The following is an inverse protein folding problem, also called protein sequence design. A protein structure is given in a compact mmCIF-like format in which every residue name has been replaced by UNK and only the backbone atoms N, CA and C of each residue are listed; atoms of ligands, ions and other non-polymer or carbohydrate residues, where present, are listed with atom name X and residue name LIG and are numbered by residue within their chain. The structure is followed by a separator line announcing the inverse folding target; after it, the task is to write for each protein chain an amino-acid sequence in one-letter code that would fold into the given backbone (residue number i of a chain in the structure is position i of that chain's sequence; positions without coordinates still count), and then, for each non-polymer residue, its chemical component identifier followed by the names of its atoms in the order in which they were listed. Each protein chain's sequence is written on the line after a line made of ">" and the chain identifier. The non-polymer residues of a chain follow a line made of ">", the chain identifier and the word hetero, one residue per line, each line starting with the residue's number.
data_IF_429388676783
#
_entry.id   IF_429388676783
#
_cell.length_a   1.000
_cell.length_b   1.000
_cell.length_c   1.000
_cell.angle_alpha   90.00
_cell.angle_beta   90.00
_cell.angle_gamma   90.00
#
_symmetry.space_group_name_H-M   'P 1'
#
loop_
_entity.id
_entity.type
_entity.pdbx_description
1 polymer ?
#
# COMPACT_ATOMS: atom_id res chain seq x y z
N UNK A 1 48.32 -17.19 -28.84
CA UNK A 1 47.56 -16.15 -28.01
C UNK A 1 46.53 -16.12 -29.27
N UNK A 2 45.09 -16.95 -28.81
CA UNK A 2 44.27 -16.62 -29.13
C UNK A 2 43.32 -15.75 -28.72
N UNK A 3 42.30 -14.88 -28.99
CA UNK A 3 41.66 -13.88 -28.59
C UNK A 3 40.42 -14.52 -29.12
N UNK A 4 39.46 -15.18 -27.58
CA UNK A 4 38.58 -15.02 -28.52
C UNK A 4 37.23 -14.37 -28.59
N UNK A 5 36.54 -13.77 -29.60
CA UNK A 5 35.94 -12.87 -30.06
C UNK A 5 34.62 -13.83 -29.22
N UNK A 6 33.49 -13.03 -27.75
CA UNK A 6 32.66 -13.74 -27.70
C UNK A 6 31.67 -12.43 -28.43
N UNK A 7 30.91 -13.53 -29.10
CA UNK A 7 29.88 -12.51 -30.32
C UNK A 7 28.95 -12.54 -28.82
N UNK A 8 28.47 -11.12 -28.37
CA UNK A 8 27.17 -10.99 -27.67
C UNK A 8 25.76 -11.03 -28.50
N UNK A 9 25.40 -12.21 -28.91
CA UNK A 9 24.29 -12.77 -29.40
C UNK A 9 23.11 -12.05 -28.01
N UNK A 10 22.17 -10.90 -28.76
CA UNK A 10 21.56 -10.35 -28.37
C UNK A 10 20.23 -11.25 -27.81
N UNK A 11 20.02 -12.27 -27.10
CA UNK A 11 19.17 -12.58 -26.19
C UNK A 11 18.27 -11.50 -25.96
N UNK A 12 17.05 -11.17 -26.03
CA UNK A 12 16.14 -10.47 -25.91
C UNK A 12 15.60 -11.11 -24.50
N UNK A 13 15.95 -11.05 -23.21
CA UNK A 13 15.64 -11.56 -22.36
C UNK A 13 14.36 -11.49 -21.84
N UNK A 14 13.20 -12.18 -22.58
CA UNK A 14 11.85 -12.37 -22.52
C UNK A 14 11.69 -12.75 -21.14
N UNK A 15 11.62 -12.37 -19.97
CA UNK A 15 11.39 -12.34 -18.66
C UNK A 15 10.07 -13.13 -18.69
N UNK A 16 9.85 -14.54 -18.79
CA UNK A 16 8.71 -15.14 -18.61
C UNK A 16 8.06 -14.75 -17.72
N UNK A 17 6.60 -13.98 -17.38
CA UNK A 17 6.38 -13.43 -16.25
C UNK A 17 5.17 -15.22 -15.27
N UNK A 18 6.06 -16.29 -15.92
CA UNK A 18 5.62 -17.65 -15.31
C UNK A 18 6.86 -17.60 -14.15
N UNK A 19 7.94 -17.37 -14.36
CA UNK A 19 9.11 -17.74 -13.01
C UNK A 19 9.06 -16.66 -11.86
N UNK A 20 8.12 -15.30 -12.19
CA UNK A 20 7.28 -14.93 -10.83
C UNK A 20 6.24 -15.49 -10.02
N UNK A 21 5.67 -16.31 -10.46
CA UNK A 21 4.33 -17.42 -10.01
C UNK A 21 5.09 -18.47 -8.99
N UNK A 22 6.27 -18.61 -9.55
CA UNK A 22 6.20 -20.17 -8.41
C UNK A 22 6.55 -20.33 -6.99
N UNK A 23 6.54 -19.02 -6.72
CA UNK A 23 6.46 -19.22 -4.84
C UNK A 23 5.31 -18.67 -4.54
N UNK A 24 4.34 -19.13 -4.06
CA UNK A 24 3.00 -19.30 -3.63
C UNK A 24 3.43 -18.62 -1.90
N UNK A 25 3.47 -17.26 -2.50
CA UNK A 25 3.24 -16.76 -0.81
C UNK A 25 2.49 -16.72 -0.01
N UNK A 26 2.41 -17.95 0.67
CA UNK A 26 1.23 -18.04 1.80
C UNK A 26 0.99 -16.71 3.13
N UNK A 27 -0.38 -16.12 2.54
CA UNK A 27 -0.96 -14.71 3.13
C UNK A 27 -1.83 -15.46 4.65
N UNK A 28 -1.44 -14.83 5.54
CA UNK A 28 -2.24 -14.80 6.58
C UNK A 28 -3.32 -14.31 6.18
N UNK A 29 -4.55 -15.16 6.82
CA UNK A 29 -6.01 -14.51 6.77
C UNK A 29 -5.82 -12.92 7.46
N UNK A 30 -6.41 -11.83 6.72
CA UNK A 30 -6.71 -10.75 7.21
C UNK A 30 -4.90 -9.59 6.77
N UNK A 31 -4.03 -10.15 6.25
CA UNK A 31 -3.24 -9.68 6.00
C UNK A 31 -3.45 -8.58 4.99
N UNK A 32 -3.14 -7.18 5.41
CA UNK A 32 -2.97 -6.01 3.93
C UNK A 32 -1.79 -6.52 3.09
N UNK A 33 -2.32 -5.85 1.84
CA UNK A 33 -1.21 -5.44 1.01
C UNK A 33 -0.25 -4.38 1.27
N UNK A 34 1.19 -5.17 1.06
CA UNK A 34 2.46 -4.23 1.19
C UNK A 34 2.66 -3.52 0.11
N UNK A 35 3.72 -3.08 0.17
CA UNK A 35 4.07 -1.89 -0.84
C UNK A 35 4.68 -2.50 -1.87
N UNK A 36 5.36 -3.74 -2.03
CA UNK A 36 6.04 -4.51 -2.82
C UNK A 36 5.01 -5.42 -4.04
N UNK A 37 4.10 -5.90 -3.20
CA UNK A 37 2.75 -6.15 -3.55
C UNK A 37 1.89 -5.31 -4.55
N UNK A 38 1.88 -3.97 -3.83
CA UNK A 38 1.26 -2.88 -4.72
C UNK A 38 2.20 -2.80 -5.95
N UNK A 39 3.18 -2.60 -6.33
CA UNK A 39 4.11 -2.41 -7.10
C UNK A 39 4.11 -3.80 -8.23
N UNK A 40 3.96 -4.99 -7.91
CA UNK A 40 3.32 -5.98 -8.56
C UNK A 40 2.40 -6.02 -8.95
N UNK A 41 1.41 -5.73 -8.59
CA UNK A 41 0.01 -5.30 -9.30
C UNK A 41 -0.25 -4.36 -10.45
N UNK A 42 0.69 -3.04 -10.15
CA UNK A 42 0.62 -2.37 -11.60
C UNK A 42 1.43 -2.61 -12.42
N UNK A 43 2.43 -3.25 -11.65
CA UNK A 43 3.66 -4.02 -13.10
C UNK A 43 2.52 -5.11 -13.99
N UNK A 44 1.95 -5.89 -13.08
CA UNK A 44 0.90 -6.91 -13.61
C UNK A 44 -0.42 -6.77 -14.63
N UNK A 45 -0.86 -5.57 -14.13
CA UNK A 45 -1.93 -4.78 -15.12
C UNK A 45 -1.71 -3.98 -15.90
N UNK A 46 -0.51 -3.39 -15.68
CA UNK A 46 0.16 -2.76 -17.66
C UNK A 46 0.64 -3.89 -18.25
N UNK A 47 0.77 -4.98 -17.94
CA UNK A 47 0.91 -6.33 -18.73
C UNK A 47 -0.16 -6.41 -19.25
N UNK A 48 -1.16 -6.23 -18.95
CA UNK A 48 -2.81 -6.70 -19.21
C UNK A 48 -3.21 -7.78 -18.36
N UNK A 49 -2.69 -8.55 -17.72
CA UNK A 49 -3.29 -9.56 -16.69
C UNK A 49 -4.52 -9.12 -16.27
N UNK A 50 -5.47 -10.33 -15.92
CA UNK A 50 -6.61 -10.51 -15.40
C UNK A 50 -6.49 -10.15 -13.93
N UNK A 51 -7.73 -9.86 -13.35
CA UNK A 51 -7.42 -9.44 -12.08
C UNK A 51 -7.34 -11.13 -10.92
N UNK A 52 -8.15 -11.64 -11.55
CA UNK A 52 -8.21 -13.04 -11.31
C UNK A 52 -6.38 -13.79 -10.95
N UNK A 53 -5.72 -13.55 -12.29
CA UNK A 53 -4.10 -14.15 -12.84
C UNK A 53 -3.57 -13.39 -11.77
N UNK A 54 -3.70 -12.07 -11.34
CA UNK A 54 -2.83 -10.90 -10.35
C UNK A 54 -3.00 -11.56 -8.93
N UNK A 55 -4.19 -11.75 -8.63
CA UNK A 55 -4.44 -11.95 -7.14
C UNK A 55 -4.02 -13.45 -7.27
N UNK A 56 -4.18 -15.03 -8.12
CA UNK A 56 -3.38 -15.44 -8.05
C UNK A 56 -1.95 -15.71 -7.68
N UNK A 57 -1.25 -14.77 -8.55
CA UNK A 57 -0.01 -14.61 -8.80
C UNK A 57 0.42 -14.19 -7.05
N UNK A 58 -0.21 -13.35 -6.49
CA UNK A 58 0.38 -12.58 -4.97
C UNK A 58 -0.19 -13.52 -4.52
N UNK A 59 -0.96 -14.26 -4.72
CA UNK A 59 -1.72 -14.94 -3.24
C UNK A 59 -3.14 -14.59 -1.91
N UNK A 60 -3.69 -13.54 -2.76
CA UNK A 60 -5.04 -12.83 -2.95
C UNK A 60 -6.15 -12.91 -3.47
N UNK A 61 -7.16 -12.44 -2.83
CA UNK A 61 -8.12 -12.26 -3.51
C UNK A 61 -8.63 -11.72 -4.62
N UNK A 62 -9.50 -11.81 -5.63
CA UNK A 62 -9.22 -10.68 -6.93
C UNK A 62 -10.24 -9.58 -6.62
N UNK A 63 -10.85 -9.83 -5.15
CA UNK A 63 -11.84 -8.93 -4.80
C UNK A 63 -10.88 -7.83 -3.77
N UNK A 64 -9.85 -8.18 -3.59
CA UNK A 64 -8.40 -7.58 -2.75
C UNK A 64 -7.77 -6.41 -4.19
N UNK A 65 -7.84 -7.20 -4.75
CA UNK A 65 -7.07 -6.82 -6.25
C UNK A 65 -7.66 -5.34 -6.87
N UNK A 66 -9.39 -5.61 -7.15
CA UNK A 66 -10.62 -4.76 -7.64
C UNK A 66 -10.12 -3.45 -6.79
N UNK A 67 -10.41 -4.27 -4.83
CA UNK A 67 -10.42 -2.78 -4.53
C UNK A 67 -9.77 -1.86 -4.11
N UNK A 68 -7.79 -2.75 -4.45
CA UNK A 68 -6.65 -2.05 -4.59
C UNK A 68 -6.73 -0.71 -5.86
N UNK A 69 -6.91 -1.60 -7.30
CA UNK A 69 -7.19 -1.36 -8.41
C UNK A 69 -7.91 0.04 -8.20
N UNK A 70 -9.04 0.18 -7.91
CA UNK A 70 -9.85 1.29 -7.51
C UNK A 70 -9.48 2.23 -6.77
N UNK A 71 -8.62 2.16 -5.54
CA UNK A 71 -8.25 3.00 -4.41
C UNK A 71 -7.08 3.45 -5.19
N UNK A 72 -6.43 2.81 -6.04
CA UNK A 72 -4.94 3.88 -6.65
C UNK A 72 -5.19 4.03 -8.04
N UNK A 73 -6.40 4.34 -8.36
CA UNK A 73 -6.64 4.95 -9.83
C UNK A 73 -7.78 5.75 -9.74
N UNK A 74 -7.49 7.37 -9.90
CA UNK A 74 -8.31 8.73 -9.89
C UNK A 74 -9.41 8.61 -10.72
N UNK A 75 -10.42 9.37 -9.80
CA UNK A 75 -11.36 9.68 -10.51
C UNK A 75 -11.41 9.93 -11.87
N UNK A 76 -11.84 10.11 -12.71
CA UNK A 76 -11.80 10.53 -14.16
C UNK A 76 -12.44 11.93 -14.22
N UNK A 77 -11.26 12.86 -14.71
CA UNK A 77 -11.73 14.13 -14.79
C UNK A 77 -12.72 14.82 -15.59
N UNK A 78 -12.95 14.07 -16.63
CA UNK A 78 -13.65 14.47 -18.21
C UNK A 78 -14.46 13.22 -18.70
N UNK A 79 -15.30 13.04 -19.58
CA UNK A 79 -15.82 12.19 -20.19
C UNK A 79 -14.83 12.14 -21.63
N UNK A 80 -14.08 13.37 -21.70
CA UNK A 80 -12.91 13.02 -23.35
C UNK A 80 -11.80 12.72 -22.41
N UNK A 81 -10.74 11.51 -23.21
CA UNK A 81 -8.81 11.57 -22.79
C UNK A 81 -9.35 9.99 -22.29
N UNK A 82 -8.07 9.58 -22.40
CA UNK A 82 -7.87 7.95 -21.79
C UNK A 82 -8.02 8.18 -20.44
N UNK A 83 -8.61 6.82 -19.75
CA UNK A 83 -8.51 6.32 -18.64
C UNK A 83 -7.41 6.74 -18.07
N UNK A 84 -7.46 6.88 -16.51
CA UNK A 84 -5.75 7.39 -15.86
C UNK A 84 -5.43 5.76 -15.24
N UNK A 85 -4.53 5.46 -15.47
CA UNK A 85 -3.96 4.09 -14.99
C UNK A 85 -3.83 4.22 -13.46
N UNK A 86 -3.97 2.83 -12.94
CA UNK A 86 -3.97 2.48 -11.58
C UNK A 86 -2.29 2.59 -11.36
N UNK A 87 -2.00 3.15 -9.92
CA UNK A 87 -0.64 3.72 -9.65
C UNK A 87 -0.22 3.36 -8.05
N UNK A 88 0.88 2.25 -7.81
CA UNK A 88 1.11 2.00 -6.55
C UNK A 88 1.33 2.82 -5.62
N UNK A 89 2.03 3.92 -5.78
CA UNK A 89 2.34 5.00 -5.00
C UNK A 89 0.63 5.53 -4.46
N UNK A 90 -0.12 6.43 -5.23
CA UNK A 90 -1.51 6.19 -4.63
C UNK A 90 -2.00 5.30 -4.04
N UNK A 91 -2.38 4.60 -4.34
CA UNK A 91 -3.10 3.38 -3.84
C UNK A 91 -2.32 3.17 -2.43
N UNK A 92 -1.20 2.91 -2.36
CA UNK A 92 -0.44 3.24 -1.12
C UNK A 92 -0.44 4.65 0.06
N UNK A 93 -0.88 5.49 -0.71
CA UNK A 93 -0.82 6.96 -0.23
C UNK A 93 -2.85 7.20 0.11
N UNK A 94 -3.44 6.25 -0.51
CA UNK A 94 -4.94 6.45 -0.11
C UNK A 94 -5.28 4.81 0.84
N UNK A 95 -4.37 4.21 1.21
CA UNK A 95 -4.30 3.11 2.35
C UNK A 95 -4.17 3.80 3.43
N UNK A 96 -2.47 4.24 3.80
CA UNK A 96 -2.65 5.31 4.79
C UNK A 96 -3.37 5.95 4.92
N UNK A 97 -4.21 7.06 4.56
CA UNK A 97 -4.93 8.12 4.94
C UNK A 97 -6.19 7.26 5.40
N UNK A 98 -6.57 6.03 4.64
CA UNK A 98 -7.90 5.51 5.62
C UNK A 98 -7.80 5.02 6.87
N UNK A 99 -6.30 4.56 6.78
CA UNK A 99 -5.83 3.57 8.37
C UNK A 99 -5.69 4.86 9.19
N UNK A 100 -5.24 6.00 8.62
CA UNK A 100 -5.08 7.15 9.62
C UNK A 100 -7.07 7.58 10.10
N UNK A 101 -7.86 7.69 9.36
CA UNK A 101 -8.79 8.13 9.86
C UNK A 101 -10.23 6.81 10.19
N UNK A 102 -9.40 5.71 9.98
CA UNK A 102 -10.57 4.29 10.81
C UNK A 102 -9.57 4.05 12.11
N UNK A 103 -8.24 5.38 12.82
CA UNK A 103 -8.32 4.94 13.94
C UNK A 103 -9.19 5.91 15.15
N UNK A 104 -9.43 5.78 16.19
CA UNK A 104 -10.23 5.91 17.02
C UNK A 104 -9.52 7.00 17.88
N UNK A 105 -9.94 8.66 17.50
CA UNK A 105 -9.09 9.49 18.36
C UNK A 105 -8.60 8.74 19.94
N UNK A 106 -7.75 9.14 20.54
CA UNK A 106 -7.36 8.73 21.69
C UNK A 106 -8.49 9.45 22.60
N UNK A 107 -8.89 8.68 23.77
CA UNK A 107 -10.14 9.67 24.67
C UNK A 107 -9.20 10.59 25.06
N UNK A 108 -8.25 10.76 25.81
CA UNK A 108 -7.90 12.13 26.26
C UNK A 108 -8.01 13.40 25.37
N UNK A 109 -8.23 13.25 23.98
CA UNK A 109 -8.28 13.94 23.15
C UNK A 109 -9.99 15.08 23.04
N UNK A 110 -10.59 14.13 23.57
CA UNK A 110 -12.10 14.38 24.17
C UNK A 110 -12.12 15.31 25.53
N UNK A 111 -11.29 14.97 25.93
CA UNK A 111 -11.25 16.09 27.63
C UNK A 111 -10.59 16.74 27.52
N UNK A 112 -10.95 17.63 26.52
CA UNK A 112 -10.12 19.06 26.42
C UNK A 112 -9.98 20.14 28.20
N UNK A 113 -11.29 20.21 28.32
CA UNK A 113 -11.62 20.93 29.66
C UNK A 113 -10.67 20.16 30.79
N UNK A 114 -10.66 18.73 30.90
CA UNK A 114 -9.57 17.96 31.85
C UNK A 114 -7.80 17.97 31.27
N UNK A 115 -7.93 18.21 30.56
CA UNK A 115 -6.68 18.88 30.18
C UNK A 115 -6.18 19.82 30.53
N UNK A 116 -6.99 20.99 29.89
CA UNK A 116 -6.66 22.35 31.05
C UNK A 116 -6.50 22.31 32.02
N UNK A 117 -7.27 21.75 32.66
CA UNK A 117 -7.44 21.75 34.21
C UNK A 117 -5.94 21.24 34.71
N UNK A 118 -5.41 20.01 34.52
CA UNK A 118 -4.39 19.44 34.71
C UNK A 118 -3.20 19.97 34.36
N UNK A 119 -3.27 20.73 33.12
CA UNK A 119 -1.96 21.95 32.69
C UNK A 119 -2.35 22.76 34.10
N UNK A 120 -3.38 23.57 34.50
CA UNK A 120 -3.31 24.75 35.57
C UNK A 120 -2.69 23.78 36.54
N UNK A 121 -3.39 23.12 37.10
CA UNK A 121 -2.69 22.08 38.42
C UNK A 121 -1.53 22.01 38.33
N UNK A 122 -0.39 21.45 37.28
CA UNK A 122 1.24 21.46 37.24
C UNK A 122 1.99 22.35 36.92
N UNK A 123 1.24 23.58 36.31
CA UNK A 123 2.02 24.98 36.22
C UNK A 123 1.88 25.82 37.66
N UNK A 124 0.67 25.65 38.58
CA UNK A 124 0.53 26.62 39.44
C UNK A 124 0.74 25.66 40.68
N UNK A 125 0.51 24.38 41.38
CA UNK A 125 1.11 23.81 42.08
C UNK A 125 1.91 22.77 42.16
N UNK A 126 2.40 22.88 41.10
CA UNK A 126 3.60 22.09 40.56
C UNK A 126 3.34 20.34 40.86
N UNK A 127 2.18 20.04 40.81
CA UNK A 127 1.91 18.44 40.96
C UNK A 127 2.52 17.79 40.17
N UNK A 128 2.81 16.54 40.42
CA UNK A 128 3.45 15.78 39.01
C UNK A 128 2.36 15.01 38.47
N UNK A 129 2.67 14.59 37.02
CA UNK A 129 1.00 13.86 36.73
C UNK A 129 0.52 12.67 37.37
N UNK A 130 1.13 12.03 38.06
CA UNK A 130 0.54 10.87 39.08
C UNK A 130 -0.33 11.79 39.99
N UNK A 131 -0.25 12.79 40.78
CA UNK A 131 -1.14 13.36 41.33
C UNK A 131 -2.32 13.49 40.93
N UNK A 132 -2.25 14.18 39.49
CA UNK A 132 -3.17 14.56 38.67
C UNK A 132 -4.52 13.23 38.43
N UNK A 133 -3.57 12.36 38.46
CA UNK A 133 -4.81 10.97 37.83
C UNK A 133 -5.44 10.13 39.26
#
# INVERSE_FOLDING_TARGET
>A
MKFAHNFFQGRAITVDCQDYITESVERKKGQHLQREERGAIQHLKNAGYTNRAIAKAIGCSPTTVGNELKRGTPPRKSSKGRKPGYSARRGEAAYKANRKRSRKPHRICHCTRFIRWIMEQVKEHKWSLDACA
#
